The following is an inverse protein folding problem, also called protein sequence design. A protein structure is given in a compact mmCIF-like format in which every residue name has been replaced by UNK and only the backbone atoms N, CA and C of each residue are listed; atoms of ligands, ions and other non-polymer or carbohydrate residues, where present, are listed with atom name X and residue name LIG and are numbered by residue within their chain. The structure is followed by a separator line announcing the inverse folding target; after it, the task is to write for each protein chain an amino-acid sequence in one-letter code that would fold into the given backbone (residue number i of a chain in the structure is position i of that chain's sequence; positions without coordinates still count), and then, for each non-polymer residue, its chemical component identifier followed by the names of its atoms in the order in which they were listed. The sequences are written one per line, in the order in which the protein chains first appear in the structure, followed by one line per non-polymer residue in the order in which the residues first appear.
data_IF_689374842449
#
_entry.id   IF_689374842449
#
_cell.length_a   1.000
_cell.length_b   1.000
_cell.length_c   1.000
_cell.angle_alpha   90.00
_cell.angle_beta   90.00
_cell.angle_gamma   90.00
#
_symmetry.space_group_name_H-M   'P 1'
#
loop_
_entity.id
_entity.type
_entity.pdbx_description
1 polymer ?
#
# COMPACT_ATOMS: atom_id res chain seq x y z
N UNK A 1 0.34 14.87 -13.09
CA UNK A 1 0.99 14.44 -12.77
C UNK A 1 0.71 13.84 -11.40
N UNK A 2 0.62 13.00 -10.41
CA UNK A 2 0.56 12.59 -8.91
C UNK A 2 1.26 12.33 -8.21
N UNK A 3 1.82 12.44 -6.95
CA UNK A 3 2.57 12.25 -6.26
C UNK A 3 1.62 11.31 -5.35
N UNK A 4 1.61 9.63 -4.82
CA UNK A 4 1.30 9.01 -4.32
C UNK A 4 1.23 9.24 -2.92
N UNK A 5 2.13 9.32 -2.26
CA UNK A 5 2.52 9.30 -0.95
C UNK A 5 3.78 9.69 -0.79
N UNK A 6 4.13 10.53 0.32
CA UNK A 6 5.47 10.78 1.47
C UNK A 6 5.64 10.14 2.60
N UNK A 7 6.93 9.40 2.90
CA UNK A 7 7.52 8.97 4.21
C UNK A 7 8.49 9.54 4.70
N UNK A 8 8.61 10.05 5.92
CA UNK A 8 9.50 10.37 6.64
C UNK A 8 10.41 9.34 7.86
N UNK A 9 11.04 8.82 7.59
CA UNK A 9 11.96 7.65 8.31
C UNK A 9 13.24 8.33 9.09
N UNK A 10 12.95 8.45 10.29
CA UNK A 10 13.96 8.41 11.14
C UNK A 10 15.24 7.54 10.88
N UNK A 11 16.35 7.89 11.58
CA UNK A 11 17.59 7.72 11.21
C UNK A 11 17.56 5.78 11.72
N UNK A 12 16.70 5.45 12.57
CA UNK A 12 16.60 4.09 13.74
C UNK A 12 15.40 3.53 12.83
N UNK A 13 15.08 3.67 11.53
CA UNK A 13 14.32 3.46 10.60
C UNK A 13 12.44 3.03 10.62
N UNK A 14 12.48 3.92 11.62
CA UNK A 14 11.07 4.15 12.53
C UNK A 14 10.20 5.27 11.71
N UNK A 15 9.14 5.14 10.62
CA UNK A 15 8.19 6.18 9.99
C UNK A 15 7.82 7.04 11.40
N UNK A 16 8.09 8.69 10.89
CA UNK A 16 7.77 9.85 11.85
C UNK A 16 6.70 10.83 11.41
N UNK A 17 6.46 10.44 9.72
CA UNK A 17 5.43 11.07 9.34
C UNK A 17 5.18 10.51 7.81
N UNK A 18 3.50 10.55 7.62
CA UNK A 18 3.22 9.62 6.48
C UNK A 18 1.90 10.64 5.73
N UNK A 19 2.23 10.63 5.05
CA UNK A 19 0.61 11.52 4.16
C UNK A 19 0.57 10.58 2.64
N UNK A 20 -0.57 10.44 2.36
CA UNK A 20 -1.17 9.90 1.34
C UNK A 20 -1.67 10.51 0.50
N UNK A 21 -1.43 11.08 -0.60
CA UNK A 21 -2.02 12.20 -1.65
C UNK A 21 -3.23 11.38 -2.69
N UNK A 22 -2.87 10.12 -3.08
CA UNK A 22 -4.13 9.60 -3.48
C UNK A 22 -4.59 8.18 -3.14
N UNK A 23 -5.58 7.92 -2.98
CA UNK A 23 -6.00 6.72 -2.76
C UNK A 23 -6.76 6.09 -3.94
N UNK A 24 -6.55 5.05 -3.96
CA UNK A 24 -7.15 3.99 -5.57
C UNK A 24 -8.66 3.82 -5.23
N UNK A 25 -8.83 4.76 -6.39
CA UNK A 25 -10.15 4.40 -6.68
C UNK A 25 -11.00 3.55 -7.97
N UNK A 26 -10.49 2.21 -8.06
CA UNK A 26 -10.02 1.73 -8.92
C UNK A 26 -11.54 0.29 -7.91
N UNK A 27 -12.41 0.16 -7.88
CA UNK A 27 -13.32 -0.29 -7.42
C UNK A 27 -14.05 -0.99 -7.89
N UNK A 28 -14.17 -2.49 -8.33
CA UNK A 28 -15.25 -3.32 -9.01
C UNK A 28 -16.12 -3.74 -8.18
N UNK A 29 -17.71 -3.25 -8.24
CA UNK A 29 -18.75 -3.68 -7.74
C UNK A 29 -19.31 -4.99 -8.73
N UNK A 30 -19.90 -6.18 -8.21
CA UNK A 30 -20.81 -7.16 -9.16
C UNK A 30 -21.29 -7.68 -8.26
N UNK A 31 -22.42 -8.30 -9.11
CA UNK A 31 -23.64 -9.38 -8.71
C UNK A 31 -22.97 -10.71 -8.84
N UNK A 32 -23.06 -11.91 -8.12
CA UNK A 32 -22.43 -13.25 -8.47
C UNK A 32 -23.73 -13.85 -8.00
N UNK A 33 -24.00 -15.21 -8.69
CA UNK A 33 -24.30 -16.23 -8.39
C UNK A 33 -23.30 -17.33 -7.59
N UNK A 34 -24.30 -18.22 -7.26
CA UNK A 34 -23.01 -19.56 -6.61
C UNK A 34 -23.10 -20.26 -7.63
N UNK A 35 -21.81 -21.55 -7.71
CA UNK A 35 -20.97 -21.08 -7.01
C UNK A 35 -19.86 -19.68 -7.55
N UNK A 36 -19.33 -19.29 -6.73
CA UNK A 36 -18.34 -17.86 -7.18
C UNK A 36 -17.52 -18.56 -7.92
N UNK A 37 -17.42 -17.61 -9.03
CA UNK A 37 -16.31 -17.92 -10.53
C UNK A 37 -15.10 -17.41 -10.16
N UNK A 38 -14.67 -16.74 -9.02
CA UNK A 38 -13.35 -16.48 -8.35
C UNK A 38 -12.71 -17.33 -6.88
N UNK A 39 -11.79 -17.39 -7.29
CA UNK A 39 -11.07 -18.11 -5.93
C UNK A 39 -10.64 -17.03 -4.63
N UNK A 40 -10.90 -17.13 -3.19
CA UNK A 40 -10.99 -16.08 -2.52
C UNK A 40 -10.51 -16.68 -1.36
N UNK A 41 -8.98 -16.09 -0.44
CA UNK A 41 -8.43 -16.76 0.35
C UNK A 41 -8.38 -15.64 1.60
N UNK A 42 -7.82 -15.71 2.90
CA UNK A 42 -7.88 -15.43 4.08
C UNK A 42 -6.45 -14.97 4.16
N UNK A 43 -5.94 -13.70 4.05
CA UNK A 43 -4.58 -13.58 3.94
C UNK A 43 -4.46 -11.93 4.72
N UNK A 44 -4.09 -11.64 5.89
CA UNK A 44 -3.72 -11.16 7.03
C UNK A 44 -4.97 -9.88 7.50
N UNK A 45 -5.95 -10.90 7.74
CA UNK A 45 -7.21 -10.76 8.12
C UNK A 45 -8.31 -9.71 7.05
N UNK A 46 -8.26 -9.98 6.08
CA UNK A 46 -8.71 -9.57 4.47
C UNK A 46 -9.02 -11.05 3.47
N UNK A 47 -9.80 -10.50 3.22
CA UNK A 47 -10.68 -11.70 1.88
C UNK A 47 -9.77 -11.03 0.85
N UNK A 48 -9.12 -12.24 -0.15
CA UNK A 48 -8.03 -11.61 -1.25
C UNK A 48 -8.74 -12.42 -2.15
N UNK A 49 -8.88 -11.97 -3.60
CA UNK A 49 -8.91 -12.52 -4.74
C UNK A 49 -7.64 -13.09 -4.86
N UNK A 50 -7.71 -14.95 -4.62
CA UNK A 50 -6.31 -15.30 -5.25
C UNK A 50 -5.76 -15.57 -6.61
N UNK A 51 -7.13 -15.95 -7.15
CA UNK A 51 -7.61 -16.79 -8.17
C UNK A 51 -9.17 -15.98 -9.48
N UNK A 52 -8.63 -15.67 -10.57
CA UNK A 52 -9.67 -15.14 -11.38
C UNK A 52 -9.62 -13.59 -11.34
N UNK A 53 -10.03 -13.09 -12.57
CA UNK A 53 -9.77 -11.84 -12.72
C UNK A 53 -10.93 -11.77 -14.12
N UNK A 54 -11.81 -10.37 -13.82
CA UNK A 54 -13.00 -10.48 -15.07
C UNK A 54 -13.63 -8.89 -14.35
N UNK A 55 -13.98 -8.08 -15.37
CA UNK A 55 -15.09 -7.08 -15.06
C UNK A 55 -14.38 -6.21 -14.13
N UNK A 56 -13.05 -5.79 -13.85
CA UNK A 56 -12.29 -5.23 -13.27
C UNK A 56 -11.46 -5.72 -12.01
N UNK A 57 -11.88 -6.87 -11.66
CA UNK A 57 -11.83 -7.63 -10.39
C UNK A 57 -10.45 -7.85 -10.73
N UNK A 58 -8.97 -8.12 -10.03
CA UNK A 58 -7.83 -8.72 -10.10
C UNK A 58 -7.31 -9.25 -9.17
N UNK A 59 -6.31 -10.45 -9.19
CA UNK A 59 -5.92 -10.89 -8.12
C UNK A 59 -5.06 -9.71 -7.21
N UNK A 60 -5.02 -9.79 -5.67
CA UNK A 60 -4.85 -9.29 -4.60
C UNK A 60 -6.08 -8.47 -4.31
N UNK A 61 -6.72 -7.74 -5.29
CA UNK A 61 -8.31 -7.43 -4.45
C UNK A 61 -8.95 -7.75 -3.75
N UNK A 62 -9.19 -6.82 -2.35
CA UNK A 62 -9.63 -7.56 -1.02
C UNK A 62 -11.52 -7.18 -1.35
N UNK A 63 -11.78 -7.89 -0.71
CA UNK A 63 -13.43 -7.71 -0.74
C UNK A 63 -13.58 -6.33 0.45
N UNK A 64 -14.63 -5.31 0.14
CA UNK A 64 -14.49 -4.23 0.46
C UNK A 64 -15.84 -4.22 1.28
N UNK A 65 -16.76 -4.48 0.41
CA UNK A 65 -18.30 -4.98 0.85
C UNK A 65 -18.95 -5.49 0.50
N UNK A 66 -20.37 -6.73 0.95
CA UNK A 66 -20.97 -7.43 0.53
C UNK A 66 -22.34 -6.56 0.81
N UNK A 67 -23.14 -6.54 0.00
CA UNK A 67 -24.38 -6.19 -0.51
C UNK A 67 -24.82 -4.94 0.16
N UNK A 68 -23.68 -3.68 -0.68
CA UNK A 68 -23.19 -2.70 -0.12
C UNK A 68 -22.90 -2.26 1.12
N UNK A 69 -23.04 -3.50 1.58
CA UNK A 69 -22.41 -2.92 3.24
C UNK A 69 -20.67 -3.52 4.13
N UNK A 70 -20.32 -2.45 4.32
CA UNK A 70 -18.78 -2.58 4.37
C UNK A 70 -18.19 -3.63 5.27
N UNK A 71 -16.89 -4.71 4.58
CA UNK A 71 -17.11 -5.57 5.51
C UNK A 71 -15.70 -5.51 6.88
N UNK A 72 -15.71 -5.93 7.52
CA UNK A 72 -14.56 -5.79 8.80
C UNK A 72 -13.83 -6.45 8.82
N UNK A 73 -12.01 -6.61 8.06
CA UNK A 73 -11.35 -7.25 7.45
C UNK A 73 -12.15 -8.72 6.97
N UNK A 74 -12.10 -9.58 7.63
CA UNK A 74 -12.73 -10.91 6.96
C UNK A 74 -14.04 -11.03 7.70
N UNK A 75 -14.49 -10.48 8.66
CA UNK A 75 -15.78 -10.52 8.82
C UNK A 75 -17.20 -9.53 8.05
N UNK A 76 -18.39 -9.92 7.70
CA UNK A 76 -19.75 -9.08 6.99
C UNK A 76 -19.69 -8.52 8.20
N UNK A 77 -20.62 -7.25 7.91
CA UNK A 77 -20.98 -6.00 8.72
C UNK A 77 -21.87 -6.90 10.01
N UNK A 78 -22.85 -7.87 9.57
CA UNK A 78 -23.38 -9.02 10.71
C UNK A 78 -22.37 -9.93 11.83
N UNK A 79 -21.04 -9.72 11.43
CA UNK A 79 -20.04 -10.79 12.49
C UNK A 79 -19.81 -11.73 12.00
N UNK A 80 -20.50 -12.54 10.84
CA UNK A 80 -20.20 -13.84 10.09
C UNK A 80 -18.67 -13.70 9.37
N UNK A 81 -18.12 -14.50 9.17
CA UNK A 81 -16.91 -14.59 8.22
C UNK A 81 -17.09 -14.63 7.27
N UNK A 82 -16.51 -14.06 6.13
CA UNK A 82 -16.82 -13.23 4.61
C UNK A 82 -17.04 -14.89 3.92
N UNK A 83 -15.49 -15.84 4.48
CA UNK A 83 -15.59 -17.40 3.12
C UNK A 83 -16.79 -17.95 4.25
N UNK A 84 -17.20 -18.23 4.85
CA UNK A 84 -18.49 -18.48 5.25
C UNK A 84 -19.74 -18.43 4.68
N UNK A 85 -19.76 -16.74 5.05
CA UNK A 85 -21.29 -16.12 3.90
C UNK A 85 -21.24 -16.75 2.59
N UNK A 86 -19.71 -16.36 2.07
CA UNK A 86 -20.00 -16.60 0.82
C UNK A 86 -19.66 -17.98 0.16
N UNK A 87 -19.57 -19.13 0.75
CA UNK A 87 -19.81 -20.74 1.07
C UNK A 87 -20.88 -21.30 1.31
N UNK A 88 -21.94 -20.05 1.52
CA UNK A 88 -23.47 -20.64 1.81
C UNK A 88 -24.07 -20.71 0.35
N UNK A 89 -24.82 -21.14 -0.59
CA UNK A 89 -25.74 -21.36 -1.81
C UNK A 89 -26.91 -20.26 -1.73
N UNK A 90 -27.06 -20.33 -0.35
CA UNK A 90 -28.89 -19.54 0.41
C UNK A 90 -28.68 -18.23 0.47
N UNK A 91 -27.16 -17.82 0.41
CA UNK A 91 -27.24 -16.55 0.49
C UNK A 91 -27.02 -15.80 -1.23
N UNK A 92 -26.68 -16.17 -2.21
CA UNK A 92 -27.09 -15.82 -3.45
C UNK A 92 -28.02 -15.38 -3.97
N UNK A 93 -28.52 -14.39 -4.67
CA UNK A 93 -27.27 -13.61 -5.10
C UNK A 93 -26.90 -12.44 -4.73
N UNK A 94 -25.60 -12.10 -4.92
CA UNK A 94 -24.84 -11.52 -3.87
C UNK A 94 -24.04 -10.41 -4.59
N UNK A 95 -24.16 -8.63 -4.16
CA UNK A 95 -23.53 -8.38 -4.47
C UNK A 95 -21.98 -7.86 -3.95
N UNK A 96 -20.92 -7.85 -4.58
CA UNK A 96 -19.37 -7.86 -3.95
C UNK A 96 -18.30 -7.09 -4.37
N UNK A 97 -18.22 -5.92 -3.56
CA UNK A 97 -17.23 -4.77 -4.07
C UNK A 97 -16.00 -5.26 -3.45
N UNK A 98 -15.12 -5.25 -4.44
CA UNK A 98 -13.74 -5.18 -4.82
C UNK A 98 -12.52 -4.54 -4.89
N UNK A 99 -11.77 -4.18 -4.42
CA UNK A 99 -10.20 -3.12 -4.53
C UNK A 99 -9.07 -3.43 -4.10
N UNK A 100 -8.09 -2.26 -4.11
CA UNK A 100 -7.00 -2.82 -3.30
C UNK A 100 -7.08 -2.16 -2.43
N UNK A 101 -6.34 -3.17 -1.12
CA UNK A 101 -6.52 -2.77 0.14
C UNK A 101 -5.75 -1.67 0.31
N UNK A 102 -6.10 -0.78 1.60
CA UNK A 102 -5.16 0.41 1.84
C UNK A 102 -4.29 -0.42 2.81
N UNK A 103 -3.64 0.09 3.00
CA UNK A 103 -1.94 -0.01 4.11
C UNK A 103 -2.98 0.61 5.58
N UNK A 104 -2.96 0.19 6.25
CA UNK A 104 -2.80 0.10 7.52
C UNK A 104 -1.55 0.81 7.92
N UNK A 105 -1.69 1.61 9.10
CA UNK A 105 -0.44 2.08 10.20
C UNK A 105 0.66 1.05 10.57
N UNK A 106 0.29 -0.25 10.65
CA UNK A 106 1.41 -1.28 10.73
C UNK A 106 2.48 -1.57 9.48
N UNK A 107 1.33 -1.74 8.79
CA UNK A 107 1.49 -2.12 7.63
C UNK A 107 2.85 -1.23 6.67
N UNK A 108 2.48 0.30 7.08
CA UNK A 108 2.89 1.32 6.62
C UNK A 108 4.67 1.61 7.21
N UNK A 109 4.81 1.37 8.58
CA UNK A 109 5.77 1.25 9.93
C UNK A 109 6.14 0.10 9.21
N UNK A 110 6.01 -1.03 8.67
CA UNK A 110 6.49 -2.33 8.45
C UNK A 110 7.23 -2.05 7.27
N UNK A 111 6.67 -0.69 5.98
CA UNK A 111 7.39 -0.51 4.80
C UNK A 111 8.39 -0.09 5.10
N UNK A 112 8.07 1.21 5.69
CA UNK A 112 9.72 2.31 5.99
C UNK A 112 10.65 1.39 6.64
N UNK A 113 10.90 0.26 7.69
CA UNK A 113 11.99 0.02 8.84
C UNK A 113 12.02 -1.31 7.57
N UNK A 114 11.38 -1.92 6.34
CA UNK A 114 11.96 -2.61 5.50
C UNK A 114 12.41 -1.97 4.55
N UNK A 115 12.53 -0.98 4.04
CA UNK A 115 13.09 -0.17 3.32
C UNK A 115 14.53 0.77 3.55
N UNK A 116 14.50 0.56 4.73
CA UNK A 116 15.53 1.40 5.50
C UNK A 116 16.67 0.24 5.69
N UNK A 117 16.33 -0.72 5.61
CA UNK A 117 16.98 -2.25 5.23
C UNK A 117 17.53 -2.30 4.21
N UNK A 118 16.54 -2.41 3.37
CA UNK A 118 16.97 -2.36 2.26
C UNK A 118 18.04 -1.26 1.57
N UNK A 119 17.84 -0.05 2.09
CA UNK A 119 18.83 1.04 1.58
C UNK A 119 19.91 0.93 1.82
N UNK A 120 20.44 0.15 3.17
CA UNK A 120 21.63 0.23 3.58
C UNK A 120 22.04 -1.02 3.20
N UNK A 121 21.48 -2.17 2.86
CA UNK A 121 22.22 -3.41 2.09
C UNK A 121 22.38 -2.96 0.37
N UNK A 122 22.00 -2.20 -0.15
CA UNK A 122 22.02 -1.24 -1.32
C UNK A 122 23.48 -0.72 -1.38
N UNK A 123 23.67 -0.22 -0.13
CA UNK A 123 24.99 1.00 0.17
C UNK A 123 26.17 -0.39 0.05
N UNK A 124 26.19 -1.16 1.02
CA UNK A 124 26.95 -2.17 1.23
C UNK A 124 27.19 -3.42 0.12
N UNK A 125 26.01 -3.35 -0.29
CA UNK A 125 26.67 -4.39 -1.89
C UNK A 125 27.21 -3.58 -2.74
N UNK A 126 27.09 -2.29 -3.18
CA UNK A 126 27.31 -1.69 -4.21
C UNK A 126 29.08 -2.15 -4.54
N UNK A 127 29.19 -2.17 -6.13
CA UNK A 127 30.56 -2.53 -6.32
C UNK A 127 31.70 -1.41 -6.27
N UNK A 128 30.45 0.07 -6.42
CA UNK A 128 31.36 1.71 -6.37
C UNK A 128 31.67 1.84 -4.92
N UNK A 129 32.43 2.69 -4.59
CA UNK A 129 33.28 2.79 -3.59
C UNK A 129 32.62 4.26 -3.16
N UNK A 130 31.92 4.67 -1.96
CA UNK A 130 31.65 5.67 -1.21
C UNK A 130 29.63 5.89 -1.96
N UNK A 131 29.19 4.77 -1.98
CA UNK A 131 27.80 4.38 -2.79
C UNK A 131 26.72 4.45 -1.48
N UNK A 132 25.85 5.77 -1.79
CA UNK A 132 25.21 6.29 -0.67
C UNK A 132 23.50 5.66 -0.37
N UNK A 133 23.40 4.38 -1.17
CA UNK A 133 22.59 3.35 -0.70
C UNK A 133 21.42 3.40 -2.42
N UNK A 134 19.79 3.04 -1.90
CA UNK A 134 19.08 3.65 -2.72
C UNK A 134 18.46 4.77 -3.14
N UNK A 135 18.41 5.31 -3.95
CA UNK A 135 18.03 6.79 -4.20
C UNK A 135 17.04 6.37 -5.06
N UNK A 136 16.59 5.66 -5.98
CA UNK A 136 15.33 5.73 -6.88
C UNK A 136 15.22 4.24 -6.85
N UNK A 137 13.88 3.84 -6.55
CA UNK A 137 13.24 2.03 -7.00
C UNK A 137 12.36 2.74 -8.07
N UNK A 138 12.21 2.04 -9.39
CA UNK A 138 11.42 1.89 -9.97
C UNK A 138 10.43 0.78 -10.45
N UNK A 139 9.20 1.02 -10.86
CA UNK A 139 8.41 -0.61 -10.90
C UNK A 139 7.46 0.54 -12.05
N UNK A 140 6.83 -0.79 -12.82
CA UNK A 140 5.59 -0.27 -13.51
C UNK A 140 4.64 0.65 -13.35
N UNK A 141 4.39 0.56 -12.45
CA UNK A 141 3.22 1.78 -11.50
C UNK A 141 3.42 2.84 -10.42
N UNK A 142 4.78 2.88 -10.12
CA UNK A 142 5.37 3.86 -9.00
C UNK A 142 6.95 3.57 -9.26
N UNK A 143 7.35 5.01 -9.15
CA UNK A 143 9.01 5.28 -8.43
C UNK A 143 8.81 5.66 -6.87
N UNK A 144 9.36 4.94 -6.63
CA UNK A 144 10.13 5.36 -5.54
C UNK A 144 11.74 6.21 -5.51
N UNK A 145 11.44 7.44 -4.97
CA UNK A 145 12.37 8.25 -4.66
C UNK A 145 13.16 8.67 -3.29
N UNK A 146 14.40 8.56 -2.99
CA UNK A 146 14.81 8.74 -1.40
C UNK A 146 15.80 9.74 -1.73
N UNK A 147 15.87 10.44 -0.48
CA UNK A 147 16.45 11.01 -0.22
C UNK A 147 16.82 10.77 1.03
N UNK A 148 18.36 10.99 1.19
CA UNK A 148 18.91 11.02 3.02
C UNK A 148 19.27 12.38 3.55
N UNK A 149 19.25 12.36 4.26
CA UNK A 149 19.67 13.75 5.42
C UNK A 149 20.98 13.68 6.08
N UNK A 150 21.74 14.65 6.79
CA UNK A 150 22.59 14.25 7.71
C UNK A 150 22.01 13.43 9.30
N UNK A 151 20.62 14.17 9.18
CA UNK A 151 19.83 13.78 10.34
C UNK A 151 18.70 12.65 10.28
N UNK A 152 18.59 11.50 8.98
CA UNK A 152 17.46 11.18 8.74
C UNK A 152 16.79 10.80 7.19
N UNK A 153 15.97 9.99 6.87
CA UNK A 153 16.22 9.34 5.71
C UNK A 153 14.12 9.92 5.57
N UNK A 154 14.16 10.51 4.37
CA UNK A 154 13.06 10.65 3.84
C UNK A 154 12.90 10.05 2.27
N UNK A 155 11.77 9.58 2.18
CA UNK A 155 11.24 8.69 1.20
C UNK A 155 10.04 8.95 0.53
N UNK A 156 9.79 9.32 -0.69
CA UNK A 156 9.10 10.03 -1.59
C UNK A 156 8.21 9.03 -2.91
N UNK A 157 7.14 8.35 -2.55
CA UNK A 157 6.75 7.45 -3.58
C UNK A 157 6.35 8.47 -5.04
N UNK A 158 6.53 8.83 -5.91
CA UNK A 158 6.14 9.25 -6.89
C UNK A 158 5.81 9.16 -8.34
N UNK A 159 5.41 9.90 -9.44
CA UNK A 159 5.74 9.44 -11.07
C UNK A 159 6.45 10.30 -11.63
N UNK A 160 7.12 11.80 -10.70
CA UNK A 160 8.34 12.32 -11.06
C UNK A 160 8.46 13.41 -10.11
N UNK A 161 9.78 13.55 -9.51
CA UNK A 161 10.83 14.62 -8.22
C UNK A 161 10.43 15.78 -8.54
N UNK A 162 10.18 16.83 -9.28
CA UNK A 162 10.45 17.65 -9.54
C UNK A 162 9.34 18.92 -8.03
N UNK A 163 8.29 18.70 -8.02
CA UNK A 163 7.30 19.19 -6.99
C UNK A 163 7.85 18.88 -5.72
N UNK A 164 8.34 17.39 -5.31
CA UNK A 164 8.31 17.02 -3.97
C UNK A 164 9.42 17.74 -3.48
N UNK A 165 10.61 17.73 -4.11
CA UNK A 165 11.72 18.59 -3.97
C UNK A 165 11.44 20.00 -3.26
N UNK A 166 10.68 20.79 -4.02
CA UNK A 166 9.94 21.97 -3.91
C UNK A 166 9.15 22.17 -2.35
N UNK A 167 8.71 21.31 -1.80
CA UNK A 167 8.04 20.90 -0.56
C UNK A 167 9.24 20.85 -0.04
N UNK A 168 10.03 19.73 0.18
CA UNK A 168 11.03 19.51 1.48
C UNK A 168 11.49 20.75 1.62
N UNK A 169 12.21 21.50 0.33
CA UNK A 169 12.99 22.93 0.74
C UNK A 169 12.15 23.48 1.36
N UNK A 170 10.86 23.51 1.25
CA UNK A 170 10.08 24.84 1.88
C UNK A 170 9.58 24.22 3.20
N UNK A 171 9.76 23.07 3.76
CA UNK A 171 9.80 22.79 5.20
C UNK A 171 10.60 22.99 6.19
N UNK A 172 11.77 23.73 5.60
CA UNK A 172 12.56 24.18 6.47
C UNK A 172 14.23 23.38 6.84
N UNK A 173 15.14 24.12 6.28
CA UNK A 173 15.81 23.92 6.78
C UNK A 173 16.49 23.87 8.28
N UNK A 174 16.50 22.70 8.69
CA UNK A 174 17.25 22.48 10.58
C UNK A 174 18.69 22.58 10.45
N UNK A 175 19.04 24.38 10.37
CA UNK A 175 20.03 25.06 10.46
C UNK A 175 20.67 24.25 11.29
N UNK A 176 22.44 24.36 11.57
CA UNK A 176 23.07 23.79 12.89
C UNK A 176 23.05 25.30 13.87
N UNK A 177 22.30 25.20 14.76
CA UNK A 177 22.16 26.34 15.76
C UNK A 177 22.90 25.98 16.84
N UNK A 178 23.78 26.40 17.12
CA UNK A 178 24.35 26.68 18.33
C UNK A 178 24.08 25.96 19.72
#
# INVERSE_FOLDING_TARGET
MAIFSVYVVNKAGGLIYQLDSYAPRAEAEKTFSYPLDLLLKLHDERVLVAFGQRDGIRVGHAVLAINGMDVNGKYTADGKEVLEYLGNPANYPVSIRFGRPRLTSNEKLMLASMFHSLFAIGSQLSPEQGSSGIEMLETDTFKLHCYQTLTGMCELFDQNLKLALEVAEKAGTFGPGS
#
